data_IF_887248199049
#
_entry.id   IF_887248199049
#
_cell.length_a   1.000
_cell.length_b   1.000
_cell.length_c   1.000
_cell.angle_alpha   90.00
_cell.angle_beta   90.00
_cell.angle_gamma   90.00
#
_symmetry.space_group_name_H-M   'P 1'
#
loop_
_entity.id
_entity.type
_entity.pdbx_description
1 polymer ?
#
# COMPACT_ATOMS: atom_id res chain seq x y z
N UNK A 1 -35.55 -21.31 -20.99
CA UNK A 1 -35.84 -20.08 -21.30
C UNK A 1 -34.69 -19.54 -22.35
N UNK A 2 -34.57 -19.35 -23.25
CA UNK A 2 -33.07 -18.79 -24.26
C UNK A 2 -32.90 -17.55 -23.56
N UNK A 3 -31.99 -17.01 -23.66
CA UNK A 3 -30.51 -15.78 -23.16
C UNK A 3 -31.32 -14.87 -24.56
N UNK A 4 -31.47 -13.93 -23.86
CA UNK A 4 -31.84 -12.62 -25.21
C UNK A 4 -30.32 -11.94 -25.33
N UNK A 5 -30.27 -11.50 -26.90
CA UNK A 5 -29.13 -11.27 -26.95
C UNK A 5 -28.61 -10.08 -26.56
N UNK A 6 -27.81 -9.05 -25.86
CA UNK A 6 -27.46 -7.61 -25.77
C UNK A 6 -26.37 -7.50 -26.36
N UNK A 7 -27.14 -6.29 -27.23
CA UNK A 7 -26.01 -5.60 -28.69
C UNK A 7 -25.29 -4.72 -27.14
N UNK A 8 -23.90 -5.27 -27.69
CA UNK A 8 -22.38 -4.73 -27.15
C UNK A 8 -22.54 -3.22 -27.74
N UNK A 9 -22.53 -2.29 -26.70
CA UNK A 9 -22.86 -0.66 -27.28
C UNK A 9 -21.45 0.33 -26.51
N UNK A 10 -20.19 -1.16 -26.20
CA UNK A 10 -18.97 -0.57 -25.60
C UNK A 10 -18.13 0.10 -27.21
N UNK A 11 -17.47 1.54 -26.81
CA UNK A 11 -16.68 2.37 -28.24
C UNK A 11 -15.76 2.10 -27.22
N UNK A 12 -14.36 1.60 -27.98
CA UNK A 12 -13.52 1.32 -27.58
C UNK A 12 -12.46 2.69 -28.00
N UNK A 13 -12.46 3.48 -27.06
CA UNK A 13 -11.92 4.52 -26.97
C UNK A 13 -10.65 4.53 -26.97
N UNK A 14 -9.50 4.48 -28.44
CA UNK A 14 -8.16 4.29 -28.44
C UNK A 14 -7.91 5.63 -27.64
N UNK A 15 -7.61 5.23 -26.59
CA UNK A 15 -7.06 6.60 -25.31
C UNK A 15 -5.65 6.17 -25.17
N UNK A 16 -4.54 6.79 -24.60
CA UNK A 16 -3.29 6.17 -24.14
C UNK A 16 -3.62 5.40 -23.49
N UNK A 17 -3.34 4.46 -23.32
CA UNK A 17 -3.47 3.18 -21.75
C UNK A 17 -2.60 4.10 -20.56
N UNK A 18 -2.98 4.31 -19.25
CA UNK A 18 -2.78 5.40 -18.31
C UNK A 18 -1.05 4.54 -18.30
N UNK A 19 -0.22 5.52 -18.27
CA UNK A 19 1.11 5.41 -17.40
C UNK A 19 1.54 4.45 -16.90
N UNK A 20 2.21 3.01 -17.69
CA UNK A 20 2.66 1.90 -16.89
C UNK A 20 2.59 2.86 -15.04
N UNK A 21 2.73 1.61 -14.00
CA UNK A 21 2.80 1.94 -13.00
C UNK A 21 3.78 1.95 -12.10
N UNK A 22 5.05 2.76 -12.53
CA UNK A 22 6.68 2.73 -13.02
C UNK A 22 6.94 3.62 -11.56
N UNK A 23 7.91 2.82 -10.71
CA UNK A 23 8.59 3.30 -9.56
C UNK A 23 7.31 3.52 -8.01
N UNK A 24 7.41 4.66 -7.48
CA UNK A 24 7.15 4.75 -6.38
C UNK A 24 6.48 5.89 -5.77
N UNK A 25 5.28 5.87 -6.78
CA UNK A 25 3.72 7.14 -6.02
C UNK A 25 2.66 6.82 -5.96
N UNK A 26 2.03 7.87 -5.70
CA UNK A 26 0.53 7.54 -5.46
C UNK A 26 -0.06 6.41 -6.54
N UNK A 27 -0.66 5.32 -6.21
CA UNK A 27 -1.72 5.00 -7.27
C UNK A 27 -0.73 3.37 -7.51
N UNK A 28 0.94 3.09 -6.83
CA UNK A 28 1.80 1.90 -6.99
C UNK A 28 0.70 0.66 -6.15
N UNK A 29 0.90 -0.23 -7.13
CA UNK A 29 0.14 -1.58 -6.12
C UNK A 29 1.35 -1.79 -5.25
N UNK A 30 0.86 -1.95 -3.96
CA UNK A 30 1.59 -2.95 -2.47
C UNK A 30 1.50 -4.21 -2.77
N UNK A 31 2.39 -5.12 -2.21
CA UNK A 31 2.07 -6.63 -1.81
C UNK A 31 2.78 -6.49 -0.49
N UNK A 32 2.14 -7.09 0.90
CA UNK A 32 2.76 -6.97 1.73
C UNK A 32 2.13 -8.74 2.16
N UNK A 33 3.41 -9.13 2.76
CA UNK A 33 3.66 -10.83 2.68
C UNK A 33 3.45 -10.94 4.33
N UNK A 34 2.36 -11.70 4.81
CA UNK A 34 2.21 -12.00 6.31
C UNK A 34 3.73 -13.46 6.30
N UNK A 35 3.81 -13.66 7.74
CA UNK A 35 4.31 -14.58 8.12
C UNK A 35 4.09 -15.92 8.23
N UNK A 36 2.32 -16.23 8.51
CA UNK A 36 1.65 -16.89 8.21
C UNK A 36 1.16 -17.68 6.72
N UNK A 37 1.66 -16.69 5.79
CA UNK A 37 2.32 -16.94 4.50
C UNK A 37 0.45 -16.48 3.74
N UNK A 38 0.12 -15.44 3.90
CA UNK A 38 -1.16 -14.71 3.35
C UNK A 38 -0.26 -13.51 3.06
N UNK A 39 -0.89 -12.76 1.62
CA UNK A 39 -0.33 -11.54 1.05
C UNK A 39 -1.83 -10.37 1.32
N UNK A 40 -1.50 -9.41 1.65
CA UNK A 40 -2.57 -8.01 1.11
C UNK A 40 -1.57 -7.71 0.00
N UNK A 41 -2.82 -7.30 -0.47
CA UNK A 41 -2.76 -6.04 -1.74
C UNK A 41 -3.44 -4.85 -1.83
N UNK A 42 -2.27 -4.07 -1.60
CA UNK A 42 -2.74 -2.47 -1.44
C UNK A 42 -2.27 -1.54 -2.50
N UNK A 43 -2.89 0.07 -2.14
CA UNK A 43 -2.48 1.39 -2.82
C UNK A 43 -1.69 1.93 -1.89
N UNK A 44 -0.44 2.63 -2.80
CA UNK A 44 0.19 3.75 -2.11
C UNK A 44 -0.84 5.01 -1.99
N UNK A 45 -0.49 5.67 -1.04
CA UNK A 45 -1.13 7.26 -0.99
C UNK A 45 -0.11 8.37 -1.53
N UNK A 46 0.79 8.42 -0.65
CA UNK A 46 1.81 9.85 -0.91
C UNK A 46 3.12 9.36 -0.54
N UNK A 47 4.07 10.04 -0.50
CA UNK A 47 5.37 10.64 0.06
C UNK A 47 5.40 11.33 0.62
N UNK A 48 5.86 10.29 1.87
CA UNK A 48 6.50 11.46 3.37
C UNK A 48 7.58 11.45 3.54
N UNK A 49 8.03 12.56 4.01
CA UNK A 49 9.43 12.95 4.01
C UNK A 49 9.63 13.14 5.94
N UNK A 50 10.29 12.73 6.05
CA UNK A 50 10.37 12.94 8.21
C UNK A 50 11.74 14.50 8.02
N UNK A 51 11.76 14.65 9.93
CA UNK A 51 13.06 15.46 9.92
C UNK A 51 14.48 15.28 9.41
N UNK A 52 14.79 14.39 9.59
CA UNK A 52 16.35 13.70 9.19
C UNK A 52 16.21 13.09 7.05
N UNK A 53 15.20 13.40 6.90
CA UNK A 53 15.57 13.50 5.15
C UNK A 53 15.23 11.69 4.37
N UNK A 54 14.44 11.26 5.24
CA UNK A 54 14.24 9.90 5.42
C UNK A 54 13.03 10.13 4.72
N UNK A 55 12.25 9.10 3.60
CA UNK A 55 11.00 8.95 2.70
C UNK A 55 10.55 7.95 3.13
N UNK A 56 9.16 7.66 3.13
CA UNK A 56 8.01 6.53 3.18
C UNK A 56 7.01 6.76 2.10
N UNK A 57 6.91 5.81 2.03
CA UNK A 57 5.39 5.28 1.01
C UNK A 57 3.91 5.10 2.06
N UNK A 58 3.30 5.99 1.84
CA UNK A 58 2.08 5.48 2.86
C UNK A 58 0.88 4.67 2.07
N UNK A 59 -0.05 3.97 2.89
CA UNK A 59 -0.82 3.22 2.49
C UNK A 59 -2.37 3.14 3.56
N UNK A 60 -3.35 2.33 4.05
CA UNK A 60 -4.37 2.30 4.74
C UNK A 60 -3.27 1.41 5.48
N UNK A 61 -3.57 1.51 7.02
CA UNK A 61 -2.63 0.37 8.04
C UNK A 61 -3.29 -0.57 8.02
N UNK A 62 -4.48 -0.95 7.72
CA UNK A 62 -4.92 -2.21 8.18
C UNK A 62 -4.39 -3.63 6.53
N UNK A 63 -3.72 -2.70 5.85
CA UNK A 63 -2.59 -3.51 5.02
C UNK A 63 -1.57 -4.41 5.92
N UNK A 64 -1.07 -3.58 7.09
CA UNK A 64 -0.08 -4.00 7.98
C UNK A 64 -0.24 -4.29 8.73
N UNK A 65 -1.64 -5.18 9.30
CA UNK A 65 -2.08 -5.14 10.60
C UNK A 65 -3.47 -6.14 10.20
N UNK A 66 -3.19 -7.39 11.07
CA UNK A 66 -4.19 -8.45 11.23
C UNK A 66 -5.41 -7.93 11.43
N UNK A 67 -6.87 -8.51 11.22
CA UNK A 67 -8.13 -7.64 11.59
C UNK A 67 -8.20 -8.32 13.28
N UNK A 68 -8.65 -7.35 13.83
CA UNK A 68 -8.33 -7.25 14.95
C UNK A 68 -7.68 -6.60 16.01
N UNK A 69 -6.06 -6.20 15.12
CA UNK A 69 -4.89 -5.57 15.98
C UNK A 69 -5.51 -4.09 15.90
N UNK A 70 -5.13 -3.36 16.87
CA UNK A 70 -4.78 -1.61 16.61
C UNK A 70 -3.98 -1.28 15.99
N UNK A 71 -2.58 -1.31 16.46
CA UNK A 71 -1.92 -0.44 16.39
C UNK A 71 -0.42 -1.64 15.77
N UNK A 72 0.42 -1.31 15.14
CA UNK A 72 1.85 -1.59 14.93
C UNK A 72 2.73 -1.11 16.59
N UNK A 73 4.05 -1.71 17.01
CA UNK A 73 4.29 -1.34 17.98
C UNK A 73 4.96 0.10 18.07
N UNK A 74 5.60 0.37 17.22
CA UNK A 74 5.84 1.77 16.72
C UNK A 74 4.83 2.93 16.46
N UNK A 75 3.27 2.72 16.54
CA UNK A 75 2.52 3.46 16.23
C UNK A 75 1.66 3.42 17.58
N UNK A 76 1.89 2.81 19.14
CA UNK A 76 1.63 2.54 20.46
C UNK A 76 0.96 4.48 21.09
N UNK A 77 -0.02 4.41 21.78
CA UNK A 77 -0.26 6.01 22.12
C UNK A 77 -0.93 5.72 23.45
N UNK A 78 -0.47 6.43 24.32
CA UNK A 78 -1.09 6.55 25.83
C UNK A 78 -2.31 6.63 25.83
N UNK A 79 -3.15 5.95 26.73
CA UNK A 79 -4.22 6.22 26.88
C UNK A 79 -4.83 5.11 25.76
N UNK A 80 -4.75 4.80 24.66
CA UNK A 80 -5.54 4.15 23.68
C UNK A 80 -5.43 2.09 24.03
N UNK A 81 -6.64 1.57 24.12
CA UNK A 81 -6.04 0.40 24.09
C UNK A 81 -5.88 -0.39 22.91
N UNK A 82 -4.49 -0.38 22.87
CA UNK A 82 -3.84 -0.92 21.31
C UNK A 82 -3.77 -2.69 21.95
N UNK A 83 -4.85 -3.33 21.64
CA UNK A 83 -4.89 -4.85 21.73
C UNK A 83 -3.63 -5.52 21.53
N UNK A 84 -3.39 -6.55 21.55
CA UNK A 84 -2.19 -7.38 21.10
C UNK A 84 -1.55 -6.97 19.98
N UNK A 85 -0.82 -5.78 20.63
CA UNK A 85 -0.02 -5.08 19.59
C UNK A 85 1.10 -5.92 18.57
N UNK A 86 0.96 -5.89 17.12
CA UNK A 86 1.24 -6.36 16.19
C UNK A 86 2.65 -6.20 16.38
N UNK A 87 3.64 -7.20 15.90
CA UNK A 87 5.04 -6.39 15.54
C UNK A 87 4.92 -6.58 13.80
N UNK A 88 5.40 -5.68 13.09
CA UNK A 88 5.48 -5.17 11.63
C UNK A 88 6.53 -5.57 11.12
N UNK A 89 7.48 -5.63 11.84
CA UNK A 89 9.00 -6.01 11.24
C UNK A 89 9.35 -7.14 10.92
N UNK A 90 8.19 -8.48 11.10
CA UNK A 90 8.25 -9.63 10.62
C UNK A 90 7.48 -9.39 9.22
N UNK A 91 6.65 -8.34 8.33
CA UNK A 91 6.11 -8.53 7.42
C UNK A 91 7.43 -8.58 5.97
N UNK A 92 7.38 -8.38 5.01
CA UNK A 92 7.44 -8.17 3.55
C UNK A 92 7.21 -7.38 2.99
N UNK A 93 7.70 -5.92 2.43
CA UNK A 93 6.59 -5.18 1.61
C UNK A 93 7.50 -5.37 0.61
N UNK A 94 6.51 -4.63 -0.55
CA UNK A 94 7.10 -4.56 -1.67
C UNK A 94 6.44 -3.92 -2.49
N UNK A 95 6.91 -2.61 -3.28
CA UNK A 95 6.31 -2.23 -4.45
C UNK A 95 6.00 -2.22 -5.75
N UNK A 96 5.36 -2.45 -6.72
CA UNK A 96 5.59 -2.86 -8.04
C UNK A 96 6.26 -1.48 -8.85
N UNK A 97 7.50 -2.15 -9.14
CA UNK A 97 7.96 -1.51 -10.20
C UNK A 97 8.02 -0.81 -11.75
N UNK A 98 8.20 -2.05 -12.35
CA UNK A 98 7.12 -2.32 -13.40
C UNK A 98 6.34 -3.81 -13.89
N UNK A 99 4.91 -3.37 -13.12
CA UNK A 99 4.07 -4.58 -12.92
C UNK A 99 2.88 -4.29 -14.37
N UNK A 100 2.91 -4.92 -14.83
CA UNK A 100 1.84 -5.61 -15.41
C UNK A 100 0.96 -6.62 -15.00
N UNK A 101 -0.71 -5.66 -14.91
CA UNK A 101 -1.98 -6.60 -14.14
C UNK A 101 -2.48 -7.17 -15.55
N UNK A 102 -2.55 -8.13 -15.16
CA UNK A 102 -3.87 -8.70 -16.38
C UNK A 102 -3.79 -9.99 -16.94
N UNK A 103 -4.59 -10.94 -17.92
CA UNK A 103 -4.78 -11.94 -18.42
C UNK A 103 -5.91 -12.47 -18.56
N UNK A 104 -6.14 -13.15 -19.90
CA UNK A 104 -7.22 -13.49 -20.27
C UNK A 104 -7.95 -14.68 -19.70
N UNK A 105 -7.60 -15.29 -18.44
CA UNK A 105 -8.07 -16.34 -17.47
C UNK A 105 -8.15 -16.03 -15.80
N UNK A 106 -7.53 -14.43 -15.45
CA UNK A 106 -7.47 -14.11 -14.45
C UNK A 106 -6.33 -13.10 -14.00
N UNK A 107 -6.70 -12.55 -12.97
CA UNK A 107 -5.37 -11.46 -12.55
C UNK A 107 -3.95 -12.01 -12.39
N UNK A 108 -3.42 -12.01 -13.27
CA UNK A 108 -1.82 -12.29 -13.34
C UNK A 108 -1.17 -11.29 -12.85
N UNK A 109 0.08 -10.97 -12.41
CA UNK A 109 1.32 -9.77 -12.24
C UNK A 109 1.82 -10.92 -12.48
N UNK A 110 2.79 -9.80 -13.69
CA UNK A 110 4.03 -9.92 -14.31
C UNK A 110 4.79 -8.92 -14.39
N UNK A 111 6.39 -8.54 -13.82
CA UNK A 111 6.81 -7.15 -13.47
C UNK A 111 7.91 -7.81 -12.62
N UNK A 112 8.60 -6.19 -12.06
CA UNK A 112 10.01 -6.13 -11.45
C UNK A 112 9.00 -5.85 -10.37
N UNK A 113 9.31 -5.62 -8.91
CA UNK A 113 9.67 -5.21 -7.72
C UNK A 113 10.27 -5.04 -7.34
N UNK A 114 10.21 -3.86 -6.41
CA UNK A 114 11.16 -2.90 -5.19
C UNK A 114 10.40 -3.51 -3.68
N UNK A 115 11.40 -3.89 -3.11
CA UNK A 115 11.15 -4.28 -1.86
C UNK A 115 11.87 -3.04 -1.04
N UNK A 116 10.70 -2.55 0.40
CA UNK A 116 10.73 -1.00 1.26
C UNK A 116 11.23 -2.15 2.20
N UNK A 117 11.46 -0.94 2.87
CA UNK A 117 12.24 -1.47 4.25
C UNK A 117 10.98 -1.82 5.44
N UNK A 118 11.17 -1.02 7.06
CA UNK A 118 10.46 -1.53 7.65
C UNK A 118 8.83 -0.51 7.65
N UNK A 119 7.83 -1.18 8.23
CA UNK A 119 6.95 0.16 8.67
C UNK A 119 7.23 0.49 9.60
N UNK A 120 6.90 1.92 9.34
CA UNK A 120 7.36 3.00 10.46
C UNK A 120 6.02 3.19 11.03
N UNK A 121 5.02 3.10 10.68
CA UNK A 121 3.72 3.13 11.52
C UNK A 121 2.32 2.48 11.28
N UNK A 122 2.10 1.92 11.83
CA UNK A 122 0.46 1.39 11.14
C UNK A 122 -0.54 1.72 12.22
N UNK A 123 -1.85 1.92 12.34
CA UNK A 123 -2.45 1.51 12.82
C UNK A 123 -4.33 1.37 11.65
N UNK A 124 -5.03 0.66 12.26
CA UNK A 124 -6.34 0.56 11.59
C UNK A 124 -7.36 0.88 12.83
N UNK A 125 -8.41 0.96 11.96
CA UNK A 125 -9.92 1.25 12.42
C UNK A 125 -10.65 0.05 13.27
N UNK A 126 -10.83 0.07 14.37
CA UNK A 126 -11.51 -1.09 15.05
C UNK A 126 -12.85 -0.99 14.86
N UNK A 127 -13.74 -2.40 15.01
CA UNK A 127 -15.35 -2.24 15.00
C UNK A 127 -15.86 -1.55 15.94
N UNK A 128 -15.66 -1.27 16.97
CA UNK A 128 -15.61 -0.90 17.92
C UNK A 128 -14.69 0.78 18.47
N UNK A 129 -13.63 1.18 17.70
CA UNK A 129 -12.72 2.43 17.73
C UNK A 129 -13.53 3.74 17.16
N UNK A 130 -12.93 5.06 17.79
CA UNK A 130 -12.47 6.03 16.91
C UNK A 130 -12.45 5.98 15.76
N UNK A 131 -13.59 5.97 14.83
CA UNK A 131 -13.30 5.81 13.34
C UNK A 131 -12.55 6.98 12.79
N UNK A 132 -11.93 8.01 12.73
CA UNK A 132 -11.52 9.07 12.07
C UNK A 132 -9.82 8.93 12.20
N UNK A 133 -9.14 8.77 11.14
CA UNK A 133 -7.62 8.62 11.02
C UNK A 133 -7.13 7.73 11.77
N UNK A 134 -7.42 6.76 11.83
CA UNK A 134 -6.89 5.13 12.55
C UNK A 134 -6.80 4.21 11.27
N UNK A 135 -6.65 4.42 10.06
CA UNK A 135 -6.20 3.73 8.99
C UNK A 135 -5.29 4.06 8.60
N UNK A 136 -4.18 4.73 8.96
CA UNK A 136 -3.49 4.88 8.13
C UNK A 136 -1.70 4.00 8.62
N UNK A 137 -1.05 3.81 7.31
CA UNK A 137 0.47 2.79 7.23
C UNK A 137 1.71 4.01 6.78
N UNK A 138 2.75 3.74 7.17
CA UNK A 138 3.95 3.61 6.55
C UNK A 138 4.68 3.10 6.50
N UNK A 139 5.60 3.16 5.34
CA UNK A 139 6.62 1.96 5.13
C UNK A 139 7.77 2.84 4.91
N UNK A 140 8.94 2.15 5.20
CA UNK A 140 10.12 3.50 3.93
C UNK A 140 10.90 3.00 3.20
N UNK A 141 10.89 4.28 2.71
CA UNK A 141 12.04 3.68 1.14
C UNK A 141 13.05 3.29 1.68
N UNK A 142 13.94 2.63 0.84
CA UNK A 142 14.97 2.55 1.29
C UNK A 142 15.89 3.58 0.38
N UNK A 143 17.32 3.66 0.77
CA UNK A 143 17.92 5.30 0.34
C UNK A 143 18.39 4.74 -1.41
N UNK A 144 18.14 2.87 -1.58
CA UNK A 144 18.79 2.52 -2.86
C UNK A 144 17.42 2.72 -4.06
N UNK A 145 16.33 3.23 -3.48
CA UNK A 145 15.25 3.42 -4.09
C UNK A 145 14.91 4.64 -4.49
N UNK A 146 15.58 5.46 -3.58
CA UNK A 146 14.89 6.81 -3.57
C UNK A 146 15.42 7.81 -5.26
N UNK A 147 15.99 6.86 -6.48
CA UNK A 147 15.42 7.27 -7.71
C UNK A 147 14.53 6.65 -8.20
N UNK A 148 13.90 6.05 -7.66
CA UNK A 148 12.81 5.09 -8.43
C UNK A 148 11.06 6.31 -7.71
N UNK A 149 11.50 6.96 -6.55
CA UNK A 149 10.65 8.26 -6.12
C UNK A 149 10.17 9.08 -7.26
N UNK A 150 9.14 9.52 -7.86
CA UNK A 150 8.48 10.69 -8.66
C UNK A 150 9.35 11.84 -8.22
N UNK A 151 10.17 12.64 -8.57
CA UNK A 151 11.00 13.95 -7.68
C UNK A 151 9.49 14.87 -7.77
N UNK A 152 8.43 14.81 -9.23
CA UNK A 152 7.07 15.47 -9.09
C UNK A 152 5.91 15.54 -8.16
N UNK A 153 6.33 14.46 -7.34
CA UNK A 153 5.22 13.99 -6.26
C UNK A 153 5.39 14.46 -4.92
N UNK A 154 4.46 15.62 -4.38
CA UNK A 154 4.32 16.46 -3.61
C UNK A 154 4.37 15.40 -1.93
N UNK A 155 5.79 16.26 -1.05
CA UNK A 155 6.16 15.19 -0.19
C UNK A 155 5.41 16.00 1.25
N UNK A 156 4.78 15.16 2.05
CA UNK A 156 4.26 15.33 2.90
C UNK A 156 5.02 15.35 4.29
N UNK A 157 5.12 16.06 5.49
CA UNK A 157 5.78 15.82 6.69
C UNK A 157 6.03 14.27 7.38
N UNK A 158 6.77 13.60 7.33
CA UNK A 158 6.79 12.00 8.25
C UNK A 158 6.77 12.09 9.57
N UNK A 159 7.14 10.64 9.74
CA UNK A 159 7.45 10.39 11.76
C UNK A 159 8.46 11.37 12.21
N UNK A 160 8.07 11.69 13.40
CA UNK A 160 9.28 12.48 14.19
C UNK A 160 10.03 11.65 15.04
#
# INVERSE_FOLDING_TARGET
>A
MPCLPVDDRTETVAGEVPELATGIRPGSQMFIAFPDGTTAGCTANFVWQDGWGDRYIGAAGHCFLPDGKNASENATRDREDDGDVYDVSQLSVAVCDDCTFGGATGLIVRGTTIELGDVAYARQTLPHGSAVGHDFGLVRIPAAADSAVDPSMPQFGGPT
#
